data_IF_724288088795
#
_entry.id   IF_724288088795
#
_cell.length_a   1.000
_cell.length_b   1.000
_cell.length_c   1.000
_cell.angle_alpha   90.00
_cell.angle_beta   90.00
_cell.angle_gamma   90.00
#
_symmetry.space_group_name_H-M   'P 1'
#
loop_
_entity.id
_entity.type
_entity.pdbx_description
1 polymer ?
#
# COMPACT_ATOMS: atom_id res chain seq x y z
N UNK A 1 -18.51 17.07 -3.42
CA UNK A 1 -17.53 15.91 -3.58
C UNK A 1 -15.92 16.09 -3.28
N UNK A 2 -15.69 14.81 -2.86
CA UNK A 2 -14.51 14.37 -3.03
C UNK A 2 -13.61 13.81 -3.50
N UNK A 3 -12.28 14.25 -3.80
CA UNK A 3 -11.39 13.12 -4.69
C UNK A 3 -10.19 12.32 -3.66
N UNK A 4 -9.82 11.56 -3.75
CA UNK A 4 -8.24 10.81 -3.61
C UNK A 4 -7.41 10.84 -4.30
N UNK A 5 -6.39 11.62 -4.07
CA UNK A 5 -5.56 12.06 -4.82
C UNK A 5 -4.07 11.04 -4.39
N UNK A 6 -3.63 10.24 -5.89
CA UNK A 6 -1.63 10.24 -5.67
C UNK A 6 -0.92 11.53 -6.45
N UNK A 7 -0.49 11.67 -5.72
CA UNK A 7 0.99 12.83 -6.21
C UNK A 7 1.93 12.32 -6.63
N UNK A 8 2.24 12.55 -8.04
CA UNK A 8 3.93 11.70 -8.68
C UNK A 8 4.62 12.74 -8.70
N UNK A 9 5.99 12.83 -8.11
CA UNK A 9 6.88 14.18 -7.99
C UNK A 9 8.10 13.63 -9.42
N UNK A 10 8.01 14.32 -10.70
CA UNK A 10 9.55 14.17 -10.75
C UNK A 10 10.75 15.45 -10.79
N UNK A 11 11.57 15.40 -10.98
CA UNK A 11 12.64 16.82 -11.04
C UNK A 11 12.32 18.16 -11.67
N UNK A 12 10.99 17.20 -13.15
CA UNK A 12 10.84 18.52 -13.92
C UNK A 12 9.17 19.12 -13.90
N UNK A 13 8.55 17.99 -13.48
CA UNK A 13 7.16 17.95 -13.02
C UNK A 13 6.39 17.65 -11.85
N UNK A 14 5.35 18.23 -11.49
CA UNK A 14 4.46 17.81 -10.25
C UNK A 14 3.06 17.25 -11.43
N UNK A 15 2.56 16.01 -10.73
CA UNK A 15 1.30 15.59 -11.58
C UNK A 15 1.01 14.81 -10.09
N UNK A 16 -0.32 15.51 -10.84
CA UNK A 16 -1.68 14.69 -9.64
C UNK A 16 -2.76 13.95 -10.10
N UNK A 17 -3.25 12.74 -9.95
CA UNK A 17 -3.82 11.94 -10.22
C UNK A 17 -5.39 11.51 -9.36
N UNK A 18 -6.10 12.23 -10.16
CA UNK A 18 -7.28 12.18 -9.07
C UNK A 18 -8.49 10.95 -8.91
N UNK A 19 -8.94 10.31 -8.12
CA UNK A 19 -9.48 9.15 -7.85
C UNK A 19 -10.65 9.31 -7.27
N UNK A 20 -12.05 8.85 -7.90
CA UNK A 20 -13.47 8.70 -7.35
C UNK A 20 -13.25 7.51 -5.78
N UNK A 21 -12.94 6.92 -5.75
CA UNK A 21 -12.40 5.52 -4.62
C UNK A 21 -11.09 5.63 -4.29
N UNK A 22 -11.00 5.26 -2.73
CA UNK A 22 -9.66 4.79 -2.14
C UNK A 22 -9.19 3.67 -2.71
N UNK A 23 -10.19 2.42 -3.39
CA UNK A 23 -9.87 1.29 -3.86
C UNK A 23 -9.08 1.78 -5.24
N UNK A 24 -9.89 2.72 -5.85
CA UNK A 24 -9.12 3.01 -7.28
C UNK A 24 -7.54 3.37 -7.26
N UNK A 25 -7.45 4.64 -5.71
CA UNK A 25 -6.16 5.22 -5.74
C UNK A 25 -5.38 3.83 -5.22
N UNK A 26 -5.61 3.24 -4.16
CA UNK A 26 -4.79 2.14 -4.18
C UNK A 26 -4.57 1.16 -5.49
N UNK A 27 -5.39 0.18 -6.12
CA UNK A 27 -5.29 0.01 -7.59
C UNK A 27 -4.08 0.59 -8.10
N UNK A 28 -4.37 1.57 -8.50
CA UNK A 28 -3.07 2.86 -9.20
C UNK A 28 -1.39 2.67 -8.54
N UNK A 29 -1.54 3.01 -7.22
CA UNK A 29 -0.45 2.70 -6.62
C UNK A 29 0.28 1.51 -6.74
N UNK A 30 -0.50 -0.03 -6.94
CA UNK A 30 -0.11 -1.07 -7.40
C UNK A 30 0.18 -1.33 -8.47
N UNK A 31 -0.28 -0.91 -9.67
CA UNK A 31 0.14 -0.89 -11.01
C UNK A 31 1.58 0.21 -10.70
N UNK A 32 1.59 0.80 -10.39
CA UNK A 32 2.65 1.76 -10.64
C UNK A 32 4.20 0.81 -9.70
N UNK A 33 3.81 -0.38 -8.88
CA UNK A 33 5.33 -0.82 -8.38
C UNK A 33 5.63 -1.90 -9.96
N UNK A 34 4.54 -1.93 -10.74
CA UNK A 34 4.98 -2.94 -12.21
C UNK A 34 5.78 -2.75 -12.53
N UNK A 35 6.98 -3.78 -13.39
CA UNK A 35 8.00 -2.83 -14.20
C UNK A 35 7.78 -2.82 -15.40
N UNK A 36 7.80 -2.11 -16.21
CA UNK A 36 7.13 -0.91 -17.58
C UNK A 36 5.68 -0.83 -17.35
N UNK A 37 5.27 -0.25 -16.39
CA UNK A 37 4.08 0.63 -16.19
C UNK A 37 4.19 1.67 -15.96
N UNK A 38 4.00 2.73 -16.52
CA UNK A 38 4.23 4.41 -15.81
C UNK A 38 2.46 4.75 -16.15
N UNK A 39 2.71 6.28 -15.28
CA UNK A 39 1.27 7.05 -14.98
C UNK A 39 0.18 6.80 -16.05
N UNK A 40 0.27 7.20 -16.84
CA UNK A 40 -0.32 7.15 -18.21
C UNK A 40 -1.16 5.62 -18.85
N UNK A 41 -0.48 4.60 -18.10
CA UNK A 41 -1.03 3.19 -18.92
C UNK A 41 -1.34 2.82 -17.81
N UNK A 42 -1.11 2.75 -16.02
CA UNK A 42 -1.96 2.96 -15.21
C UNK A 42 -3.51 3.56 -15.29
N UNK A 43 -3.26 4.80 -15.71
CA UNK A 43 -4.65 5.94 -15.62
C UNK A 43 -5.52 5.06 -16.70
N UNK A 44 -4.94 4.61 -17.95
CA UNK A 44 -5.67 3.96 -19.25
C UNK A 44 -6.10 2.44 -18.84
N UNK A 45 -5.45 1.90 -17.79
CA UNK A 45 -6.12 0.35 -17.52
C UNK A 45 -7.16 0.62 -16.27
N UNK A 46 -6.93 1.75 -15.31
CA UNK A 46 -8.47 2.27 -14.38
C UNK A 46 -9.53 2.81 -15.18
N UNK A 47 -9.34 3.04 -16.00
CA UNK A 47 -10.31 3.64 -16.97
C UNK A 47 -11.01 2.81 -17.58
N UNK A 48 -10.96 1.65 -17.83
CA UNK A 48 -11.49 0.41 -18.52
C UNK A 48 -11.61 -0.92 -17.58
N UNK A 49 -11.31 -1.03 -16.16
CA UNK A 49 -11.58 -1.78 -15.44
C UNK A 49 -11.29 -0.91 -13.96
N UNK A 50 -12.23 -0.43 -13.52
CA UNK A 50 -12.28 -0.27 -11.84
C UNK A 50 -11.37 -1.16 -11.05
N UNK A 51 -11.38 -0.52 -9.55
CA UNK A 51 -10.51 -1.61 -9.22
C UNK A 51 -11.00 -3.02 -8.61
N UNK A 52 -12.01 -3.41 -8.34
CA UNK A 52 -12.69 -4.90 -8.69
C UNK A 52 -12.42 -5.48 -9.81
N UNK A 53 -12.87 -4.70 -10.90
CA UNK A 53 -12.64 -6.04 -12.53
C UNK A 53 -11.06 -6.05 -12.37
N UNK A 54 -9.86 -4.97 -11.99
CA UNK A 54 -8.95 -5.29 -12.32
C UNK A 54 -8.65 -6.75 -11.57
N UNK A 55 -9.06 -6.45 -9.64
CA UNK A 55 -8.72 -7.32 -9.02
C UNK A 55 -9.13 -8.64 -9.38
N UNK A 56 -10.56 -9.23 -10.24
CA UNK A 56 -10.72 -10.38 -10.85
C UNK A 56 -10.21 -10.84 -11.96
N UNK A 57 -10.00 -10.16 -12.68
CA UNK A 57 -9.06 -10.35 -13.98
C UNK A 57 -7.55 -10.83 -13.88
N UNK A 58 -6.66 -10.16 -12.41
CA UNK A 58 -6.08 -10.99 -11.62
C UNK A 58 -5.87 -12.21 -11.31
N UNK A 59 -7.02 -12.00 -10.39
CA UNK A 59 -7.39 -13.75 -9.85
C UNK A 59 -7.51 -14.73 -10.52
N UNK A 60 -8.71 -14.48 -11.70
CA UNK A 60 -8.84 -15.47 -12.80
C UNK A 60 -7.77 -15.72 -13.65
N UNK A 61 -6.35 -14.88 -13.49
CA UNK A 61 -5.60 -14.86 -14.45
C UNK A 61 -5.86 -14.65 -16.03
N UNK A 62 -6.50 -13.83 -16.22
CA UNK A 62 -7.16 -13.64 -17.68
C UNK A 62 -6.49 -12.85 -18.20
N UNK A 63 -5.77 -12.56 -18.76
CA UNK A 63 -5.12 -11.27 -19.51
C UNK A 63 -5.62 -10.99 -20.97
N UNK A 64 -6.82 -11.38 -21.07
CA UNK A 64 -7.94 -11.03 -22.28
C UNK A 64 -8.69 -9.79 -21.68
N UNK A 65 -8.79 -9.68 -20.63
CA UNK A 65 -9.19 -8.63 -19.84
C UNK A 65 -9.02 -7.33 -20.17
N UNK A 66 -7.23 -7.32 -20.30
CA UNK A 66 -6.39 -6.22 -20.70
C UNK A 66 -6.82 -5.94 -22.23
N UNK A 67 -6.90 -6.43 -22.95
CA UNK A 67 -7.28 -6.38 -24.45
C UNK A 67 -8.27 -5.33 -24.63
N UNK A 68 -7.60 -4.55 -25.59
CA UNK A 68 -8.16 -2.79 -26.18
C UNK A 68 -8.00 -2.03 -25.60
N UNK A 69 -6.98 -2.00 -24.15
CA UNK A 69 -7.01 -1.06 -23.89
C UNK A 69 -5.26 0.01 -24.54
N UNK A 70 -5.17 1.13 -24.73
CA UNK A 70 -4.31 1.65 -25.08
C UNK A 70 -2.79 1.22 -24.58
N UNK A 71 -1.66 1.35 -25.55
CA UNK A 71 -0.78 0.86 -24.59
C UNK A 71 -0.57 -0.23 -24.10
N UNK A 72 -1.29 -1.41 -24.11
CA UNK A 72 -0.99 -2.77 -23.21
C UNK A 72 -0.98 -3.60 -24.41
N UNK A 73 -0.15 -3.95 -24.81
CA UNK A 73 -0.25 -5.61 -25.64
C UNK A 73 0.14 -6.96 -24.90
N UNK A 74 0.08 -8.02 -25.83
CA UNK A 74 0.21 -8.98 -24.96
C UNK A 74 0.97 -9.82 -23.98
N UNK A 75 2.38 -9.15 -24.50
CA UNK A 75 3.59 -9.21 -23.48
C UNK A 75 3.62 -8.30 -21.78
N UNK A 76 2.45 -6.92 -22.24
CA UNK A 76 2.41 -6.13 -20.83
C UNK A 76 1.14 -6.79 -20.34
N UNK A 77 0.00 -7.19 -20.77
CA UNK A 77 -0.98 -7.89 -20.09
C UNK A 77 -0.84 -9.11 -19.68
N UNK A 78 0.06 -10.12 -19.93
CA UNK A 78 0.62 -11.06 -19.56
C UNK A 78 1.55 -10.90 -18.10
N UNK A 79 2.38 -9.97 -17.95
CA UNK A 79 3.36 -9.41 -17.11
C UNK A 79 2.30 -9.29 -15.94
N UNK A 80 1.27 -8.10 -16.10
CA UNK A 80 0.11 -7.54 -15.21
C UNK A 80 -0.45 -8.28 -14.65
N UNK A 81 -0.58 -9.30 -15.06
CA UNK A 81 -1.39 -10.63 -14.45
C UNK A 81 -0.53 -11.12 -13.64
N UNK A 82 0.54 -11.03 -13.78
CA UNK A 82 1.89 -12.29 -13.53
C UNK A 82 2.19 -11.68 -11.66
N UNK A 83 2.87 -9.93 -12.02
CA UNK A 83 2.90 -9.12 -10.88
C UNK A 83 1.89 -8.81 -10.68
N UNK A 84 1.06 -8.64 -10.83
CA UNK A 84 -0.02 -8.25 -10.01
C UNK A 84 -0.90 -9.34 -9.15
N UNK A 85 -0.65 -11.07 -9.28
CA UNK A 85 -0.61 -11.69 -8.38
C UNK A 85 0.21 -11.78 -7.23
N UNK A 86 0.91 -11.36 -7.82
CA UNK A 86 2.13 -11.55 -6.66
C UNK A 86 1.75 -10.39 -5.13
N UNK A 87 1.43 -9.61 -5.84
CA UNK A 87 1.22 -8.22 -5.05
C UNK A 87 -0.47 -7.46 -4.74
N UNK A 88 -1.20 -8.11 -5.10
CA UNK A 88 -2.78 -8.70 -4.99
C UNK A 88 -2.98 -9.38 -3.59
N UNK A 89 -2.29 -9.66 -3.20
CA UNK A 89 -1.80 -10.30 -1.56
C UNK A 89 -2.14 -9.41 -0.70
N UNK A 90 -1.79 -8.23 -0.76
CA UNK A 90 -1.45 -7.25 0.15
C UNK A 90 -2.67 -6.00 -0.17
N UNK A 91 -3.38 -6.45 -1.42
CA UNK A 91 -4.43 -5.56 -1.53
C UNK A 91 -5.94 -5.59 -0.68
N UNK A 92 -6.15 -7.22 -0.08
CA UNK A 92 -7.75 -7.87 0.33
C UNK A 92 -7.75 -7.16 1.99
N UNK A 93 -6.06 -7.24 2.58
CA UNK A 93 -5.59 -6.59 4.05
C UNK A 93 -5.38 -5.18 4.20
N UNK A 94 -6.76 -4.42 4.06
CA UNK A 94 -6.61 -3.67 5.15
C UNK A 94 -6.52 -2.47 4.55
N UNK A 95 -7.99 -1.89 4.64
CA UNK A 95 -8.21 -0.35 4.41
C UNK A 95 -8.08 0.42 5.76
N UNK A 96 -6.10 0.59 5.86
CA UNK A 96 -5.76 1.38 6.98
C UNK A 96 -4.59 2.08 6.72
N UNK A 97 -5.07 3.25 6.84
CA UNK A 97 -3.96 4.27 7.07
C UNK A 97 -2.50 4.53 6.25
N UNK A 98 -1.96 5.38 6.06
CA UNK A 98 -0.72 6.53 5.14
C UNK A 98 0.56 5.45 5.37
N UNK A 99 1.72 4.98 5.01
CA UNK A 99 2.85 4.37 4.40
C UNK A 99 3.16 5.20 3.11
N UNK A 100 4.31 5.53 3.00
CA UNK A 100 5.04 5.95 1.67
C UNK A 100 5.87 5.11 1.56
N UNK A 101 6.52 4.69 0.25
CA UNK A 101 7.51 3.54 -0.28
C UNK A 101 8.56 2.95 0.47
N UNK A 102 8.86 1.87 0.72
CA UNK A 102 9.91 1.07 0.81
C UNK A 102 10.06 0.08 1.13
N UNK A 103 10.93 -1.25 0.54
CA UNK A 103 10.81 -2.02 0.15
C UNK A 103 10.37 -3.79 0.57
N UNK A 104 9.32 -4.25 0.32
CA UNK A 104 9.24 -5.96 0.42
C UNK A 104 10.07 -6.51 1.50
N UNK A 105 9.54 -6.27 3.25
CA UNK A 105 10.10 -7.46 3.94
C UNK A 105 8.52 -8.11 4.67
N UNK A 106 8.81 -9.54 4.39
CA UNK A 106 7.08 -10.64 4.64
C UNK A 106 5.88 -10.16 5.54
N UNK A 107 5.22 -10.04 6.00
CA UNK A 107 4.06 -9.52 6.57
C UNK A 107 4.14 -10.91 7.75
N UNK A 108 4.97 -10.36 9.05
CA UNK A 108 4.86 -10.30 10.04
C UNK A 108 3.33 -10.51 10.96
N UNK A 109 2.79 -11.49 11.37
CA UNK A 109 1.05 -11.53 11.94
C UNK A 109 1.74 -10.25 12.43
N UNK A 110 0.83 -8.64 12.25
CA UNK A 110 0.71 -7.83 12.73
C UNK A 110 -0.57 -8.08 13.82
N UNK A 111 -0.55 -7.65 15.08
CA UNK A 111 -1.27 -8.16 16.05
C UNK A 111 -2.39 -6.44 15.80
N UNK A 112 -3.24 -6.92 15.81
CA UNK A 112 -4.54 -6.03 15.85
C UNK A 112 -4.74 -5.42 17.18
N UNK A 113 -3.99 -4.24 17.61
CA UNK A 113 -4.05 -3.66 18.74
C UNK A 113 -3.24 -2.56 18.81
N UNK A 114 -3.79 -1.51 19.79
CA UNK A 114 -2.95 -0.33 20.13
C UNK A 114 -1.47 -0.26 19.71
N UNK A 115 -1.14 -1.52 20.53
CA UNK A 115 0.11 -1.81 20.84
C UNK A 115 1.05 -1.90 19.17
N UNK A 116 0.48 -2.97 18.32
CA UNK A 116 0.80 -3.41 16.86
C UNK A 116 1.13 -2.39 16.09
N UNK A 117 0.16 -0.75 16.72
CA UNK A 117 -0.06 0.55 15.59
C UNK A 117 1.38 1.26 16.26
N UNK A 118 1.65 1.04 17.56
CA UNK A 118 2.96 1.94 18.15
C UNK A 118 4.18 0.89 17.09
N UNK A 119 4.05 -0.56 17.08
CA UNK A 119 5.45 -1.03 17.15
C UNK A 119 5.80 -0.44 15.47
N UNK A 120 4.22 -0.47 14.25
CA UNK A 120 4.52 -0.28 12.62
C UNK A 120 4.88 0.77 12.92
N UNK A 121 4.76 2.49 13.84
CA UNK A 121 4.74 3.75 13.82
C UNK A 121 6.52 4.12 14.29
N UNK A 122 6.90 2.71 14.95
CA UNK A 122 8.58 2.79 15.20
C UNK A 122 9.36 2.56 14.09
N UNK A 123 8.64 1.21 13.42
CA UNK A 123 9.33 1.00 12.20
C UNK A 123 9.48 2.35 11.29
N UNK A 124 8.54 2.59 10.91
CA UNK A 124 8.23 3.51 9.80
C UNK A 124 8.96 4.82 10.34
N UNK A 125 9.21 4.93 11.36
CA UNK A 125 10.29 6.20 12.13
C UNK A 125 11.95 5.99 11.72
N UNK A 126 12.30 4.75 11.30
CA UNK A 126 13.56 4.23 10.98
C UNK A 126 13.83 3.58 12.39
N UNK A 127 13.58 2.98 13.64
CA UNK A 127 13.85 2.27 14.47
C UNK A 127 13.88 0.61 14.13
N UNK A 128 14.53 -0.29 14.24
CA UNK A 128 15.00 -1.51 13.61
C UNK A 128 13.68 -2.16 14.53
N UNK A 129 13.52 -3.35 14.14
CA UNK A 129 12.16 -4.44 14.56
C UNK A 129 11.90 -4.67 16.01
N UNK A 130 13.46 -4.84 16.12
CA UNK A 130 13.84 -5.82 17.56
C UNK A 130 13.90 -4.72 18.44
N UNK A 131 14.28 -2.94 18.47
CA UNK A 131 14.07 -1.86 19.26
C UNK A 131 12.64 -1.97 19.26
N UNK A 132 11.63 -1.83 18.22
CA UNK A 132 10.05 -1.86 18.46
C UNK A 132 9.78 -1.94 19.04
N UNK A 133 9.93 -3.50 19.12
CA UNK A 133 9.57 -4.50 19.53
C UNK A 133 9.61 -4.84 21.56
N UNK A 134 11.02 -4.54 21.55
CA UNK A 134 10.90 -3.78 23.46
C UNK A 134 10.61 -2.63 23.61
N UNK A 135 10.26 -1.76 22.85
CA UNK A 135 9.76 -0.63 23.41
C UNK A 135 8.58 -0.74 23.74
N UNK A 136 7.54 -1.62 22.88
CA UNK A 136 6.20 -1.60 22.91
C UNK A 136 6.18 -2.82 24.03
N UNK A 137 7.49 -4.36 24.80
CA UNK A 137 6.89 -4.69 25.41
C UNK A 137 7.18 -4.01 26.95
N UNK A 138 7.81 -2.81 27.10
CA UNK A 138 8.31 -2.18 28.35
C UNK A 138 6.88 -1.39 28.54
N UNK A 139 6.06 -1.09 27.47
CA UNK A 139 4.62 -0.09 28.06
C UNK A 139 3.56 -1.17 28.33
N UNK A 140 3.64 -2.28 27.24
CA UNK A 140 2.18 -3.11 27.35
C UNK A 140 1.93 -3.22 29.04
N UNK A 141 2.34 -3.49 30.32
CA UNK A 141 2.02 -3.33 31.45
C UNK A 141 0.97 -2.14 31.87
N UNK A 142 1.14 -0.87 31.06
CA UNK A 142 0.23 0.15 31.39
C UNK A 142 -0.36 0.30 30.50
N UNK A 143 -0.61 -0.26 29.32
CA UNK A 143 -1.53 -0.32 27.95
C UNK A 143 -2.92 0.16 27.67
N UNK A 144 -3.29 -0.50 29.27
CA UNK A 144 -5.06 -0.81 29.46
C UNK A 144 -5.54 0.41 29.31
N UNK A 145 -6.61 1.22 28.08
CA UNK A 145 -7.18 2.20 27.90
C UNK A 145 -6.39 3.20 27.45
N UNK A 146 -5.07 3.20 26.53
CA UNK A 146 -4.58 4.51 26.24
C UNK A 146 -4.39 4.52 25.02
N UNK A 147 -4.36 5.67 24.72
CA UNK A 147 -4.71 5.73 23.15
C UNK A 147 -3.21 5.66 22.74
N UNK A 148 -3.16 5.43 21.11
CA UNK A 148 -1.65 5.29 20.51
C UNK A 148 -0.88 6.73 20.34
N UNK A 149 -1.08 7.60 20.22
CA UNK A 149 -0.47 8.63 20.95
C UNK A 149 -0.28 8.45 21.77
N UNK A 150 -0.33 8.16 22.95
CA UNK A 150 0.07 8.18 24.26
C UNK A 150 1.19 7.25 25.11
N UNK A 151 0.87 5.90 24.22
CA UNK A 151 1.70 4.84 23.78
C UNK A 151 3.07 5.12 23.49
N UNK A 152 2.49 5.88 22.15
CA UNK A 152 4.12 6.22 21.05
C UNK A 152 5.03 7.14 22.08
N UNK A 153 4.29 8.29 22.37
CA UNK A 153 4.97 8.92 23.52
C UNK A 153 6.03 8.11 24.19
N UNK A 154 5.45 6.95 25.17
CA UNK A 154 5.63 6.47 26.33
C UNK A 154 7.09 5.22 25.61
N UNK A 155 6.48 4.73 24.78
CA UNK A 155 7.76 4.24 23.96
C UNK A 155 9.09 4.76 22.97
N UNK A 156 8.42 5.92 23.02
CA UNK A 156 10.17 6.97 22.45
C UNK A 156 10.83 7.50 23.84
N UNK A 157 9.86 7.85 25.20
CA UNK A 157 10.72 8.23 26.01
C UNK A 157 11.36 7.02 26.49
N UNK A 158 11.09 5.47 26.43
CA UNK A 158 12.04 4.25 26.60
C UNK A 158 12.96 3.64 25.80
N UNK A 159 13.00 4.53 24.47
CA UNK A 159 14.39 4.54 23.70
C UNK A 159 15.64 5.21 23.77
N UNK A 160 15.28 6.55 24.75
CA UNK A 160 16.42 7.69 25.67
C UNK A 160 16.60 7.13 26.63
#
# INVERSE_FOLDING_TARGET
MTLHVHTHVREDAIALFGFATPEDRAAFRTLMTVSSIGPKLALAVLSHLDARGLADAVARQDPSRFKGIPGVGKKIADRLVLELRDKLGFVTAGSSSGSVGAPIAMPIPIPSGPLGQVASALVSMGFKPGEAERAVAAITPGADGKSVDVLLREALSSLG
#
